data_IF_455754476860
#
_entry.id   IF_455754476860
#
_cell.length_a   1.000
_cell.length_b   1.000
_cell.length_c   1.000
_cell.angle_alpha   90.00
_cell.angle_beta   90.00
_cell.angle_gamma   90.00
#
_symmetry.space_group_name_H-M   'P 1'
#
loop_
_entity.id
_entity.type
_entity.pdbx_description
1 polymer ?
#
# COMPACT_ATOMS: atom_id res chain seq x y z
N UNK A 1 -33.86 -17.10 28.22
CA UNK A 1 -33.24 -18.36 29.40
C UNK A 1 -32.99 -19.16 28.72
N UNK A 2 -31.91 -19.73 28.14
CA UNK A 2 -31.64 -21.25 27.57
C UNK A 2 -30.24 -20.99 28.10
N UNK A 3 -30.36 -21.96 29.05
CA UNK A 3 -29.07 -22.96 29.41
C UNK A 3 -27.96 -23.32 28.50
N UNK A 4 -26.56 -22.53 29.15
CA UNK A 4 -25.26 -23.12 28.61
C UNK A 4 -24.85 -24.31 29.09
N UNK A 5 -25.14 -25.71 28.22
CA UNK A 5 -24.54 -27.18 28.88
C UNK A 5 -23.19 -26.89 27.37
N UNK A 6 -22.01 -27.22 27.99
CA UNK A 6 -20.57 -27.51 27.37
C UNK A 6 -20.55 -28.90 27.40
N UNK A 7 -20.39 -29.02 26.42
CA UNK A 7 -19.58 -30.38 26.03
C UNK A 7 -18.70 -30.06 24.54
N UNK A 8 -17.41 -30.90 24.95
CA UNK A 8 -16.22 -30.63 24.04
C UNK A 8 -16.37 -31.19 22.89
N UNK A 9 -16.59 -30.75 21.80
CA UNK A 9 -16.10 -31.52 20.25
C UNK A 9 -16.22 -30.72 18.75
N UNK A 10 -15.31 -30.38 18.15
CA UNK A 10 -15.43 -30.23 17.39
C UNK A 10 -16.65 -28.93 16.42
N UNK A 11 -15.79 -27.81 16.21
CA UNK A 11 -16.87 -26.95 15.58
C UNK A 11 -15.83 -26.75 14.27
N UNK A 12 -16.97 -27.69 13.07
CA UNK A 12 -16.90 -27.34 11.95
C UNK A 12 -17.30 -25.69 11.77
N UNK A 13 -16.46 -25.01 10.93
CA UNK A 13 -16.46 -24.03 10.35
C UNK A 13 -17.02 -23.86 9.06
N UNK A 14 -18.08 -23.60 9.01
CA UNK A 14 -18.88 -23.13 7.75
C UNK A 14 -18.03 -22.47 6.79
N UNK A 15 -18.04 -23.12 5.73
CA UNK A 15 -17.29 -22.38 4.57
C UNK A 15 -17.37 -20.74 4.29
N UNK A 16 -16.77 -19.94 5.00
CA UNK A 16 -16.73 -18.48 4.54
C UNK A 16 -15.94 -18.33 3.02
N UNK A 17 -17.09 -18.17 2.30
CA UNK A 17 -16.85 -17.21 1.20
C UNK A 17 -15.71 -16.91 0.60
N UNK A 18 -14.36 -17.55 0.78
CA UNK A 18 -12.63 -16.79 0.60
C UNK A 18 -12.62 -15.39 -0.90
N UNK A 19 -13.13 -14.32 -0.21
CA UNK A 19 -12.95 -13.69 -1.15
C UNK A 19 -11.78 -13.81 -2.10
N UNK A 20 -11.88 -13.71 -3.32
CA UNK A 20 -10.53 -13.83 -4.69
C UNK A 20 -9.32 -12.64 -3.79
N UNK A 21 -8.07 -13.57 -3.16
CA UNK A 21 -6.70 -12.75 -2.81
C UNK A 21 -6.69 -12.61 -4.23
N UNK A 22 -6.54 -11.44 -4.85
CA UNK A 22 -6.03 -11.22 -5.63
C UNK A 22 -4.64 -10.61 -5.74
N UNK A 23 -3.69 -11.68 -6.07
CA UNK A 23 -2.30 -11.69 -6.56
C UNK A 23 -1.65 -10.35 -7.76
N UNK A 24 -1.31 -9.58 -6.91
CA UNK A 24 -0.99 -8.16 -7.65
C UNK A 24 0.92 -8.14 -7.80
N UNK A 25 1.00 -8.27 -9.16
CA UNK A 25 1.96 -8.20 -9.91
C UNK A 25 2.58 -6.93 -10.14
N UNK A 26 4.02 -6.71 -10.12
CA UNK A 26 4.58 -5.06 -9.81
C UNK A 26 5.01 -4.75 -11.16
N UNK A 27 4.69 -3.12 -11.50
CA UNK A 27 5.77 -2.20 -12.68
C UNK A 27 4.42 -1.88 -13.10
N UNK A 28 4.51 -0.45 -13.00
CA UNK A 28 3.38 0.59 -13.67
C UNK A 28 2.21 0.31 -13.05
N UNK A 29 1.83 0.33 -12.25
CA UNK A 29 0.35 -0.54 -11.99
C UNK A 29 -1.18 0.64 -12.01
N UNK A 30 -0.28 1.96 -11.87
CA UNK A 30 -1.64 3.36 -12.12
C UNK A 30 -2.51 2.79 -13.56
N UNK A 31 -1.29 2.73 -14.45
CA UNK A 31 -2.21 2.99 -15.89
C UNK A 31 -2.80 1.82 -16.38
N UNK A 32 -1.78 0.43 -16.18
CA UNK A 32 -2.54 -0.90 -15.99
C UNK A 32 -3.67 -0.82 -15.70
N UNK A 33 -3.70 -1.04 -14.21
CA UNK A 33 -4.89 -1.13 -13.74
C UNK A 33 -6.21 -0.41 -14.03
N UNK A 34 -6.13 1.14 -14.21
CA UNK A 34 -7.38 2.35 -14.85
C UNK A 34 -7.25 1.51 -15.84
N UNK A 35 -6.77 1.06 -17.52
CA UNK A 35 -6.89 0.45 -18.31
C UNK A 35 -7.93 -0.83 -18.16
N UNK A 36 -6.96 -1.61 -17.61
CA UNK A 36 -7.97 -2.65 -17.04
C UNK A 36 -9.61 -2.82 -16.61
N UNK A 37 -9.57 -1.78 -15.77
CA UNK A 37 -10.86 -1.45 -14.67
C UNK A 37 -11.72 -1.09 -15.88
N UNK A 38 -11.28 0.02 -16.95
CA UNK A 38 -12.01 0.74 -17.88
C UNK A 38 -12.59 -0.50 -18.61
N UNK A 39 -11.71 -1.26 -19.43
CA UNK A 39 -11.72 -2.14 -20.47
C UNK A 39 -13.29 -3.31 -19.78
N UNK A 40 -12.70 -3.68 -18.40
CA UNK A 40 -13.91 -4.10 -17.31
C UNK A 40 -15.05 -4.11 -17.27
N UNK A 41 -15.21 -2.98 -17.22
CA UNK A 41 -16.33 -1.80 -17.53
C UNK A 41 -17.17 -2.25 -18.40
N UNK A 42 -16.74 -1.90 -19.47
CA UNK A 42 -17.08 -1.79 -21.21
C UNK A 42 -17.58 -3.07 -21.39
N UNK A 43 -16.60 -4.18 -20.97
CA UNK A 43 -17.42 -5.35 -21.69
C UNK A 43 -18.29 -5.75 -20.75
N UNK A 44 -18.30 -5.11 -19.51
CA UNK A 44 -19.85 -6.30 -18.32
C UNK A 44 -21.16 -5.32 -19.00
N UNK A 45 -20.80 -4.13 -19.55
CA UNK A 45 -21.86 -3.03 -19.93
C UNK A 45 -22.40 -4.19 -20.97
N UNK A 46 -21.43 -4.21 -22.00
CA UNK A 46 -21.99 -5.00 -23.35
C UNK A 46 -22.70 -6.11 -23.27
N UNK A 47 -22.47 -7.27 -21.93
CA UNK A 47 -22.43 -8.59 -21.00
C UNK A 47 -21.59 -9.27 -22.49
N UNK A 48 -20.05 -8.83 -22.11
CA UNK A 48 -19.91 -9.83 -23.81
C UNK A 48 -18.56 -11.06 -22.23
N UNK A 49 -18.43 -11.80 -23.01
CA UNK A 49 -17.19 -12.20 -21.77
C UNK A 49 -16.22 -12.87 -22.63
N UNK A 50 -15.32 -12.80 -21.30
CA UNK A 50 -14.07 -12.45 -21.48
C UNK A 50 -13.58 -13.38 -22.85
N UNK A 51 -13.39 -14.20 -22.82
CA UNK A 51 -12.99 -15.35 -24.29
C UNK A 51 -13.05 -14.85 -25.78
N UNK A 52 -15.23 -14.16 -25.75
CA UNK A 52 -15.29 -13.07 -26.91
C UNK A 52 -14.64 -12.45 -26.87
N UNK A 53 -14.36 -11.61 -26.09
CA UNK A 53 -13.09 -10.09 -26.14
C UNK A 53 -11.75 -10.35 -26.40
N UNK A 54 -11.47 -11.46 -25.95
CA UNK A 54 -10.08 -12.17 -26.40
C UNK A 54 -10.24 -12.71 -27.96
N UNK A 55 -11.36 -13.05 -28.62
CA UNK A 55 -11.28 -13.56 -29.84
C UNK A 55 -11.13 -12.11 -30.46
N UNK A 56 -12.29 -11.07 -30.01
CA UNK A 56 -12.28 -10.13 -30.69
C UNK A 56 -10.94 -9.15 -30.90
N UNK A 57 -10.37 -9.02 -29.76
CA UNK A 57 -8.65 -8.94 -29.93
C UNK A 57 -7.45 -9.63 -30.22
N UNK A 58 -8.24 -10.39 -30.98
CA UNK A 58 -7.24 -11.65 -31.58
C UNK A 58 -6.20 -12.50 -30.45
N UNK A 59 -6.67 -12.06 -29.45
CA UNK A 59 -5.49 -12.73 -28.25
C UNK A 59 -5.94 -14.24 -27.30
N UNK A 60 -4.92 -14.51 -26.73
CA UNK A 60 -5.17 -15.34 -25.67
C UNK A 60 -6.34 -15.20 -24.72
N UNK A 61 -7.21 -15.84 -24.52
CA UNK A 61 -7.89 -15.93 -22.89
C UNK A 61 -7.58 -14.93 -21.64
N UNK A 62 -6.32 -15.93 -21.76
CA UNK A 62 -5.30 -15.40 -20.56
C UNK A 62 -4.58 -13.82 -20.41
N UNK A 63 -4.25 -14.38 -21.86
CA UNK A 63 -3.83 -12.33 -22.48
C UNK A 63 -4.50 -11.43 -21.76
N UNK A 64 -5.98 -11.60 -22.37
CA UNK A 64 -7.03 -10.32 -22.03
C UNK A 64 -7.33 -10.54 -20.57
N UNK A 65 -8.01 -11.86 -19.79
CA UNK A 65 -8.15 -12.06 -18.41
C UNK A 65 -6.48 -11.20 -17.79
N UNK A 66 -5.51 -11.08 -17.90
CA UNK A 66 -4.34 -10.24 -17.35
C UNK A 66 -4.52 -8.79 -17.80
N UNK A 67 -4.64 -8.71 -19.03
CA UNK A 67 -5.05 -7.03 -19.39
C UNK A 67 -6.17 -6.29 -18.30
N UNK A 68 -7.48 -7.20 -18.32
CA UNK A 68 -8.47 -6.67 -16.92
C UNK A 68 -7.95 -6.46 -15.75
N UNK A 69 -7.05 -7.84 -15.38
CA UNK A 69 -6.34 -7.12 -13.98
C UNK A 69 -4.93 -6.56 -13.81
N UNK A 70 -4.54 -5.79 -14.34
CA UNK A 70 -3.88 -4.76 -14.73
C UNK A 70 -2.40 -5.41 -14.73
N UNK A 71 -2.25 -6.74 -15.14
CA UNK A 71 -1.17 -7.52 -15.59
C UNK A 71 -0.29 -6.92 -16.46
N UNK A 72 1.36 -7.30 -16.37
CA UNK A 72 1.97 -7.15 -17.88
C UNK A 72 1.34 -7.72 -18.74
N UNK A 73 0.94 -7.18 -20.02
CA UNK A 73 0.59 -7.81 -21.15
C UNK A 73 0.87 -7.35 -22.15
N UNK A 74 1.52 -7.58 -23.59
CA UNK A 74 1.13 -7.01 -24.66
C UNK A 74 0.32 -7.15 -25.80
N UNK A 75 0.09 -6.08 -26.04
CA UNK A 75 -1.73 -5.19 -26.68
C UNK A 75 -1.03 -4.31 -27.67
N UNK A 76 -1.62 -4.16 -28.72
CA UNK A 76 -1.45 -3.73 -29.90
C UNK A 76 -2.38 -3.01 -30.03
N UNK A 77 -2.35 -1.45 -30.69
CA UNK A 77 -3.72 -0.58 -30.57
C UNK A 77 -4.32 -0.88 -31.64
N UNK A 78 -4.39 -1.77 -32.42
CA UNK A 78 -5.00 -2.73 -33.69
C UNK A 78 -6.16 -3.45 -32.48
N UNK A 79 -5.78 -4.34 -31.81
CA UNK A 79 -6.14 -4.89 -30.79
C UNK A 79 -7.42 -4.10 -29.71
N UNK A 80 -6.77 -2.71 -29.52
CA UNK A 80 -7.37 -2.11 -28.34
C UNK A 80 -8.42 -1.57 -28.90
N UNK A 81 -8.27 -1.24 -30.25
CA UNK A 81 -9.31 -0.84 -31.19
C UNK A 81 -10.16 -1.34 -31.84
N UNK A 82 -9.82 -2.95 -31.87
CA UNK A 82 -11.00 -3.87 -31.72
C UNK A 82 -11.74 -4.00 -30.92
N UNK A 83 -11.00 -4.42 -29.34
CA UNK A 83 -11.79 -3.82 -28.36
C UNK A 83 -13.13 -2.81 -28.00
N UNK A 84 -12.74 -1.74 -28.97
CA UNK A 84 -13.38 -0.75 -28.40
C UNK A 84 -14.56 -1.02 -29.60
N UNK A 85 -14.47 -1.49 -30.69
CA UNK A 85 -15.43 -1.93 -31.75
C UNK A 85 -16.82 -2.82 -30.82
N UNK A 86 -16.20 -3.58 -30.66
CA UNK A 86 -16.37 -5.19 -29.56
C UNK A 86 -17.54 -4.45 -28.69
N UNK A 87 -16.76 -3.67 -27.94
CA UNK A 87 -17.63 -2.79 -26.77
C UNK A 87 -18.28 -1.79 -27.18
N UNK A 88 -18.74 -1.49 -28.14
CA UNK A 88 -19.64 -0.03 -28.45
C UNK A 88 -19.26 1.28 -28.26
N UNK A 89 -17.99 0.91 -28.07
CA UNK A 89 -17.34 2.41 -27.13
C UNK A 89 -17.67 3.53 -28.42
N UNK A 90 -17.98 4.83 -27.41
CA UNK A 90 -18.52 6.05 -27.75
C UNK A 90 -16.61 6.50 -28.34
N UNK A 91 -16.39 7.56 -29.33
CA UNK A 91 -15.55 8.22 -29.43
C UNK A 91 -14.01 8.58 -28.20
N UNK A 92 -15.16 8.83 -27.24
CA UNK A 92 -14.98 9.92 -25.93
C UNK A 92 -13.92 8.71 -25.27
N UNK A 93 -14.96 7.37 -24.89
CA UNK A 93 -14.60 5.92 -24.36
C UNK A 93 -12.92 5.20 -25.54
N UNK A 94 -13.24 5.24 -26.47
CA UNK A 94 -12.12 5.55 -27.40
C UNK A 94 -11.14 5.53 -27.03
N UNK A 95 -11.00 7.13 -27.31
CA UNK A 95 -9.96 7.98 -26.80
C UNK A 95 -9.23 7.78 -25.50
N UNK A 96 -10.29 7.78 -24.54
CA UNK A 96 -9.96 7.39 -23.43
C UNK A 96 -8.82 5.80 -22.84
N UNK A 97 -9.70 5.11 -23.78
CA UNK A 97 -8.58 3.50 -23.42
C UNK A 97 -7.17 3.85 -24.49
N UNK A 98 -7.23 4.55 -25.29
CA UNK A 98 -6.13 4.78 -26.40
C UNK A 98 -5.05 5.67 -25.37
N UNK A 99 -5.54 6.42 -25.20
CA UNK A 99 -4.82 7.73 -23.69
C UNK A 99 -4.25 6.47 -22.91
N UNK A 100 -4.80 5.90 -22.02
CA UNK A 100 -4.63 4.82 -20.88
C UNK A 100 -3.43 3.19 -21.69
N UNK A 101 -3.47 3.27 -23.13
CA UNK A 101 -2.70 2.17 -23.76
C UNK A 101 -1.72 2.95 -23.84
N UNK A 102 -1.51 4.42 -24.25
CA UNK A 102 -0.38 4.81 -24.19
C UNK A 102 0.44 5.43 -23.53
N UNK A 103 -0.26 5.84 -21.81
CA UNK A 103 0.62 5.91 -21.44
C UNK A 103 0.87 4.38 -20.32
N UNK A 104 0.43 3.44 -20.30
CA UNK A 104 0.68 1.94 -20.05
C UNK A 104 2.16 1.88 -21.18
N UNK A 105 2.21 2.27 -22.21
CA UNK A 105 3.47 2.30 -23.03
C UNK A 105 4.62 3.30 -22.64
N UNK A 106 4.70 4.12 -22.52
CA UNK A 106 5.21 5.73 -21.89
C UNK A 106 5.84 4.86 -20.35
N UNK A 107 5.33 4.28 -19.83
CA UNK A 107 5.38 3.80 -18.52
C UNK A 107 6.58 2.80 -18.44
N UNK A 108 6.92 1.92 -19.37
CA UNK A 108 7.19 0.64 -19.97
C UNK A 108 9.09 0.93 -19.97
N UNK A 109 9.09 2.26 -20.20
CA UNK A 109 9.99 2.92 -20.33
C UNK A 109 10.76 2.82 -18.72
N UNK A 110 10.06 3.17 -18.14
CA UNK A 110 10.03 2.97 -16.59
C UNK A 110 9.83 1.87 -15.61
N UNK A 111 9.78 0.62 -16.24
CA UNK A 111 9.17 -0.67 -15.86
C UNK A 111 10.07 -1.23 -14.91
N UNK A 112 11.26 -0.58 -14.59
CA UNK A 112 12.36 -1.14 -13.10
C UNK A 112 11.91 -0.25 -12.64
N UNK A 113 10.99 -0.11 -11.51
CA UNK A 113 10.70 0.56 -10.29
C UNK A 113 11.78 0.21 -9.97
N UNK A 114 13.17 0.87 -8.82
CA UNK A 114 14.23 0.82 -8.75
C UNK A 114 14.36 -0.25 -7.87
N UNK A 115 13.75 -0.85 -7.19
CA UNK A 115 13.42 -1.88 -6.66
C UNK A 115 13.50 -3.20 -6.78
N UNK A 116 13.31 -3.19 -8.60
CA UNK A 116 13.48 -4.36 -9.52
C UNK A 116 14.41 -4.49 -9.72
N UNK A 117 15.65 -4.27 -9.48
CA UNK A 117 17.29 -4.57 -9.20
C UNK A 117 17.19 -5.05 -7.88
N UNK A 118 16.93 -5.55 -7.52
CA UNK A 118 16.80 -5.98 -5.97
C UNK A 118 15.83 -7.25 -5.97
N UNK A 119 15.09 -7.83 -6.95
CA UNK A 119 14.06 -8.89 -7.25
C UNK A 119 14.37 -10.27 -6.26
N UNK A 120 15.73 -10.14 -6.51
CA UNK A 120 16.20 -11.60 -5.56
C UNK A 120 15.90 -11.92 -4.02
N UNK A 121 15.36 -10.61 -3.22
CA UNK A 121 15.71 -10.70 -1.95
C UNK A 121 14.45 -9.80 -1.70
N UNK A 122 13.70 -9.04 -2.57
CA UNK A 122 12.20 -8.20 -2.30
C UNK A 122 11.19 -9.48 -2.76
N UNK A 123 10.15 -10.10 -1.68
CA UNK A 123 9.04 -10.76 -1.69
C UNK A 123 8.32 -10.30 -2.81
N UNK A 124 8.02 -10.49 -4.15
CA UNK A 124 7.12 -10.06 -5.09
C UNK A 124 5.37 -9.71 -4.52
N UNK A 125 5.00 -9.64 -3.26
CA UNK A 125 4.08 -9.08 -2.60
C UNK A 125 4.25 -7.50 -2.14
N UNK A 126 5.56 -7.47 -1.68
CA UNK A 126 5.97 -6.53 -1.39
C UNK A 126 6.19 -5.55 -2.61
N UNK A 127 6.58 -5.93 -3.48
CA UNK A 127 6.67 -4.86 -4.75
C UNK A 127 5.68 -4.22 -5.06
N UNK A 128 4.75 -4.62 -4.61
CA UNK A 128 2.78 -4.24 -5.04
C UNK A 128 2.69 -2.80 -3.93
N UNK A 129 3.34 -2.87 -3.04
CA UNK A 129 3.50 -2.05 -1.49
C UNK A 129 4.10 -0.76 -2.26
N UNK A 130 5.51 -1.30 -2.53
CA UNK A 130 6.54 -0.28 -2.75
C UNK A 130 5.96 0.62 -4.18
N UNK A 131 5.45 -0.49 -5.03
CA UNK A 131 4.70 0.63 -6.57
C UNK A 131 3.64 1.48 -6.07
N UNK A 132 2.97 1.44 -4.96
CA UNK A 132 1.40 2.38 -4.26
C UNK A 132 2.20 3.26 -3.79
N UNK A 133 3.49 3.04 -2.96
CA UNK A 133 4.26 4.20 -2.26
C UNK A 133 4.44 5.16 -3.01
N UNK A 134 5.59 4.93 -3.99
CA UNK A 134 6.19 5.68 -4.89
C UNK A 134 5.14 6.65 -5.85
N UNK A 135 4.17 5.73 -6.33
CA UNK A 135 2.84 6.59 -6.89
C UNK A 135 2.24 7.64 -6.27
N UNK A 136 2.09 7.64 -4.99
CA UNK A 136 1.44 8.02 -4.01
C UNK A 136 1.70 9.59 -3.83
N UNK A 137 0.44 10.54 -3.98
CA UNK A 137 0.85 12.06 -3.48
C UNK A 137 0.71 12.35 -2.04
N UNK A 138 -0.33 11.44 -1.64
CA UNK A 138 -0.28 11.50 -0.16
C UNK A 138 -0.45 10.23 0.81
N UNK A 139 0.17 9.74 1.86
CA UNK A 139 -0.22 8.46 2.63
C UNK A 139 -0.57 8.96 3.93
N UNK A 140 -1.19 8.52 4.64
CA UNK A 140 -1.82 8.32 6.29
C UNK A 140 -1.29 7.04 6.28
N UNK A 141 -0.62 6.63 7.31
CA UNK A 141 -0.32 5.74 8.01
C UNK A 141 -0.76 5.43 9.49
N UNK A 142 -1.18 4.67 10.47
CA UNK A 142 -1.69 4.30 11.64
C UNK A 142 -1.10 3.28 12.02
N UNK A 143 -0.08 3.39 13.03
CA UNK A 143 0.54 2.54 13.80
C UNK A 143 0.56 2.14 14.99
N UNK A 144 0.57 0.39 15.56
CA UNK A 144 -0.08 0.32 16.51
C UNK A 144 0.96 -0.34 17.59
N UNK A 145 2.39 -0.96 16.44
CA UNK A 145 3.16 -1.93 17.12
C UNK A 145 4.67 -1.48 16.65
N UNK A 146 5.09 -0.69 15.41
CA UNK A 146 5.98 -0.86 15.15
C UNK A 146 6.23 0.57 14.04
N UNK A 147 7.46 1.18 13.90
CA UNK A 147 7.39 2.77 13.74
C UNK A 147 6.62 2.69 11.95
N UNK A 148 6.27 4.01 11.54
CA UNK A 148 6.26 3.69 10.04
C UNK A 148 7.63 3.05 9.33
N UNK A 149 7.55 2.17 8.34
CA UNK A 149 8.72 2.30 7.52
C UNK A 149 9.57 3.29 6.76
N UNK A 150 8.57 4.12 6.39
CA UNK A 150 9.44 5.54 6.21
C UNK A 150 10.18 6.42 6.97
N UNK A 151 9.97 6.14 8.27
CA UNK A 151 10.02 6.59 9.34
C UNK A 151 11.59 6.03 10.00
N UNK A 152 12.02 4.82 10.16
CA UNK A 152 12.78 4.14 10.77
C UNK A 152 13.77 4.12 10.28
N UNK A 153 15.17 4.02 11.43
CA UNK A 153 16.77 3.84 10.99
C UNK A 153 17.15 2.95 10.53
N UNK A 154 18.21 2.90 10.12
CA UNK A 154 18.83 1.99 9.44
C UNK A 154 19.20 0.47 10.37
N UNK A 155 19.95 0.87 11.62
CA UNK A 155 19.84 0.04 12.77
C UNK A 155 18.50 -0.35 13.61
N UNK A 156 17.54 0.07 13.74
CA UNK A 156 15.93 0.22 14.16
C UNK A 156 15.73 -1.23 12.96
N UNK A 157 15.60 -0.68 11.96
CA UNK A 157 15.37 -1.74 10.64
C UNK A 157 16.21 -3.17 10.52
N UNK A 158 17.63 -3.33 11.39
CA UNK A 158 17.96 -4.22 10.99
C UNK A 158 17.46 -4.95 12.47
N UNK A 159 17.05 -4.64 13.40
CA UNK A 159 16.84 -5.30 14.88
C UNK A 159 15.72 -6.30 14.32
N UNK A 160 14.63 -5.51 13.79
CA UNK A 160 13.48 -5.76 13.26
C UNK A 160 13.69 -7.36 12.01
N UNK A 161 14.76 -6.99 11.05
CA UNK A 161 15.21 -8.15 10.10
C UNK A 161 15.35 -9.32 11.04
N UNK A 162 16.65 -9.10 11.93
CA UNK A 162 16.90 -10.29 12.26
C UNK A 162 16.16 -10.75 13.15
N UNK A 163 14.78 -10.03 14.08
CA UNK A 163 14.29 -10.72 14.80
C UNK A 163 13.06 -11.46 14.08
N UNK A 164 12.83 -11.59 12.70
CA UNK A 164 11.90 -12.17 12.06
C UNK A 164 12.71 -12.81 10.94
N UNK A 165 13.66 -13.03 10.77
CA UNK A 165 14.51 -13.86 9.79
C UNK A 165 16.11 -14.00 10.29
N UNK A 166 16.24 -14.91 11.87
CA UNK A 166 17.04 -14.91 12.71
C UNK A 166 18.76 -15.68 11.71
N UNK A 167 18.17 -16.73 10.67
CA UNK A 167 18.66 -17.02 9.99
C UNK A 167 19.02 -16.43 8.50
N UNK A 168 18.65 -15.17 8.15
CA UNK A 168 19.23 -14.33 7.08
C UNK A 168 20.61 -14.03 7.21
N UNK A 169 21.43 -14.20 5.88
CA UNK A 169 21.97 -14.24 5.79
C UNK A 169 22.99 -12.25 5.29
N UNK A 170 24.06 -12.30 6.18
CA UNK A 170 24.33 -10.96 6.30
C UNK A 170 23.90 -9.74 4.86
N UNK A 171 24.32 -10.75 3.84
CA UNK A 171 24.61 -9.64 2.45
C UNK A 171 23.19 -9.81 2.35
N UNK A 172 22.14 -10.52 2.52
CA UNK A 172 20.78 -10.51 2.19
C UNK A 172 20.25 -9.43 3.24
N UNK A 173 20.49 -9.28 4.19
CA UNK A 173 20.14 -8.46 5.51
C UNK A 173 20.68 -6.93 5.48
N UNK A 174 21.59 -6.99 4.54
CA UNK A 174 21.99 -5.31 3.65
C UNK A 174 21.72 -4.94 2.80
N UNK A 175 21.42 -5.75 1.99
CA UNK A 175 20.49 -5.57 0.88
C UNK A 175 19.14 -5.00 1.31
N UNK A 176 18.53 -5.55 1.56
CA UNK A 176 17.40 -5.57 2.82
C UNK A 176 16.66 -3.91 3.19
N UNK A 177 18.14 -3.98 3.85
CA UNK A 177 18.39 -2.71 4.24
C UNK A 177 18.53 -1.41 3.17
N UNK A 178 19.24 -1.60 2.22
CA UNK A 178 19.84 -0.14 1.66
C UNK A 178 17.89 -0.13 0.40
N UNK A 179 17.15 -1.28 0.41
CA UNK A 179 15.80 -0.83 0.01
C UNK A 179 14.69 -0.16 0.51
N UNK A 180 15.00 -0.39 2.36
CA UNK A 180 14.15 0.27 3.32
C UNK A 180 14.77 1.88 3.54
N UNK A 181 16.44 2.47 2.90
CA UNK A 181 16.37 3.21 2.60
C UNK A 181 16.34 3.94 2.28
N UNK A 182 16.15 3.30 0.53
CA UNK A 182 15.90 3.77 -0.39
C UNK A 182 14.83 4.71 -0.41
N UNK A 183 13.43 3.67 0.02
CA UNK A 183 12.41 4.23 0.17
C UNK A 183 12.34 5.45 0.68
N UNK A 184 12.58 6.24 2.18
CA UNK A 184 12.71 7.28 2.44
C UNK A 184 13.32 8.55 1.32
N UNK A 185 13.56 8.12 0.34
CA UNK A 185 14.02 9.21 -0.51
C UNK A 185 13.23 9.71 -1.16
N UNK A 186 11.39 9.17 -1.27
CA UNK A 186 10.46 10.18 -1.19
C UNK A 186 9.85 10.77 -0.37
N UNK A 187 10.65 11.17 0.72
CA UNK A 187 9.72 12.24 1.43
C UNK A 187 10.62 13.43 1.69
N UNK A 188 11.60 13.27 0.45
CA UNK A 188 12.31 14.22 -0.24
C UNK A 188 11.64 15.29 -1.44
N UNK A 189 10.13 14.52 -2.00
CA UNK A 189 9.27 15.03 -2.83
C UNK A 189 8.49 16.35 -2.32
N UNK A 190 8.03 17.35 -3.59
CA UNK A 190 7.74 18.56 -3.18
C UNK A 190 6.25 18.09 -3.36
N UNK A 191 5.86 17.00 -4.24
CA UNK A 191 4.62 16.58 -4.63
C UNK A 191 4.04 15.65 -3.60
N UNK A 192 4.71 15.02 -2.55
CA UNK A 192 3.98 14.30 -1.47
C UNK A 192 3.81 14.93 0.12
N UNK A 193 2.87 13.78 0.56
CA UNK A 193 2.85 14.09 2.21
C UNK A 193 2.82 12.29 2.59
N UNK A 194 3.54 12.57 3.63
CA UNK A 194 3.41 11.56 4.80
C UNK A 194 2.40 11.76 5.56
N UNK A 195 1.50 11.40 5.99
CA UNK A 195 0.87 11.97 7.61
C UNK A 195 0.90 9.95 8.49
N UNK A 196 1.72 10.26 9.61
CA UNK A 196 2.40 9.01 10.30
C UNK A 196 1.70 9.53 11.40
N UNK A 197 0.48 8.41 12.18
CA UNK A 197 -0.27 8.59 12.94
C UNK A 197 0.75 7.26 13.96
N UNK A 198 1.19 7.61 15.03
CA UNK A 198 1.80 6.61 15.76
C UNK A 198 1.11 6.54 17.20
N UNK A 199 0.94 5.23 17.17
CA UNK A 199 0.65 5.10 19.20
C UNK A 199 1.38 5.49 20.01
N UNK A 200 1.46 5.94 21.05
CA UNK A 200 2.72 6.14 22.49
C UNK A 200 3.37 5.13 22.48
N UNK A 201 2.44 3.73 22.82
CA UNK A 201 3.59 2.58 23.53
C UNK A 201 4.96 2.38 22.66
N UNK A 202 4.82 2.77 21.02
CA UNK A 202 6.22 2.30 20.17
C UNK A 202 7.31 3.07 20.77
N UNK A 203 6.54 4.35 21.02
CA UNK A 203 7.92 5.01 22.21
C UNK A 203 8.90 4.60 22.84
N UNK A 204 8.24 3.36 23.71
CA UNK A 204 8.77 2.77 24.83
C UNK A 204 8.89 1.58 25.10
N UNK A 205 9.12 0.82 23.15
CA UNK A 205 9.17 -1.00 23.06
C UNK A 205 10.80 -0.77 22.62
N UNK A 206 10.98 -1.33 22.92
CA UNK A 206 12.96 -1.86 23.22
C UNK A 206 13.19 -2.01 21.79
N UNK A 207 13.64 -2.12 20.56
CA UNK A 207 13.96 -2.71 19.58
C UNK A 207 15.20 -2.50 19.46
N UNK A 208 16.39 -3.39 19.32
CA UNK A 208 17.86 -3.16 19.18
C UNK A 208 18.58 -2.94 20.35
N UNK A 209 17.62 -2.68 21.63
CA UNK A 209 18.38 -1.98 22.41
C UNK A 209 18.58 -0.62 22.88
N UNK A 210 18.49 -0.40 23.79
CA UNK A 210 18.85 1.06 24.00
C UNK A 210 19.41 2.18 23.23
N UNK A 211 20.48 2.51 22.87
CA UNK A 211 21.12 2.89 21.96
C UNK A 211 20.28 3.26 20.11
N UNK A 212 19.81 1.90 20.06
CA UNK A 212 18.92 2.35 19.17
C UNK A 212 17.80 2.49 18.61
N UNK A 213 17.07 2.57 20.49
CA UNK A 213 16.34 2.99 20.53
C UNK A 213 16.27 4.66 20.58
N UNK A 214 16.73 5.20 20.94
CA UNK A 214 17.17 6.54 21.65
C UNK A 214 17.54 7.02 19.73
N UNK A 215 18.42 6.50 18.90
CA UNK A 215 19.26 6.81 17.55
C UNK A 215 17.31 7.40 16.59
N UNK A 216 16.48 6.06 16.66
CA UNK A 216 15.14 5.87 16.09
C UNK A 216 14.60 7.26 16.57
N UNK A 217 14.07 7.41 17.50
CA UNK A 217 13.60 8.81 18.28
C UNK A 217 14.34 10.19 17.77
N UNK A 218 15.24 9.76 17.31
CA UNK A 218 15.69 11.64 17.36
C UNK A 218 16.04 11.41 15.87
N UNK A 219 16.24 10.56 15.08
CA UNK A 219 15.98 10.77 13.98
C UNK A 219 14.24 10.83 13.52
N UNK A 220 13.25 10.37 14.12
CA UNK A 220 11.63 10.74 14.39
C UNK A 220 11.75 12.39 14.42
N UNK A 221 12.11 12.83 15.50
CA UNK A 221 12.66 14.37 15.73
C UNK A 221 12.84 15.66 14.42
N UNK A 222 14.25 14.44 13.64
CA UNK A 222 14.57 15.25 12.40
C UNK A 222 13.43 14.84 11.28
N UNK A 223 12.86 14.21 11.01
CA UNK A 223 12.15 13.85 9.89
C UNK A 223 10.91 14.65 10.32
N UNK A 224 10.05 14.43 11.19
CA UNK A 224 9.09 15.35 11.59
C UNK A 224 9.35 17.08 11.73
N UNK A 225 10.30 17.27 11.14
CA UNK A 225 10.65 18.85 10.35
C UNK A 225 10.51 19.08 9.06
N UNK A 226 10.45 17.78 7.98
CA UNK A 226 10.15 18.11 6.82
C UNK A 226 8.91 18.25 6.44
N UNK A 227 8.63 19.07 5.65
CA UNK A 227 7.87 19.91 4.90
C UNK A 227 6.79 18.72 4.43
N UNK A 228 7.13 17.54 3.45
CA UNK A 228 6.55 16.61 3.00
C UNK A 228 5.59 15.83 4.67
N UNK A 229 6.34 15.83 5.83
CA UNK A 229 5.92 14.90 6.93
C UNK A 229 4.69 15.75 8.25
N UNK A 230 3.36 15.01 8.36
CA UNK A 230 3.17 15.13 9.95
C UNK A 230 3.06 14.53 10.54
N UNK A 231 3.74 14.52 11.55
CA UNK A 231 4.31 13.12 12.64
C UNK A 231 3.00 13.49 14.14
N UNK A 232 2.05 12.70 14.44
CA UNK A 232 1.43 12.69 15.42
C UNK A 232 1.21 11.65 16.39
N UNK A 233 1.48 11.57 17.39
CA UNK A 233 1.31 10.62 18.47
C UNK A 233 0.14 10.65 18.99
N UNK A 234 -0.76 9.08 19.41
CA UNK A 234 -1.83 9.01 19.74
C UNK A 234 -1.86 8.45 21.08
N UNK A 235 -2.09 9.25 22.24
CA UNK A 235 -1.68 8.65 23.44
C UNK A 235 -2.44 7.85 23.71
N UNK A 236 -1.88 7.26 25.08
CA UNK A 236 -2.34 5.83 25.52
C UNK A 236 -3.72 5.81 26.09
N UNK A 237 -3.85 7.51 26.81
CA UNK A 237 -5.08 7.66 27.09
C UNK A 237 -6.19 7.99 26.41
N UNK A 238 -6.02 8.06 25.02
CA UNK A 238 -6.99 8.67 24.21
C UNK A 238 -8.20 8.15 24.29
N UNK A 239 -9.69 8.44 24.59
CA UNK A 239 -10.69 8.01 24.71
C UNK A 239 -11.34 7.39 23.01
N UNK A 240 -12.26 6.79 22.63
CA UNK A 240 -12.79 6.32 21.76
C UNK A 240 -11.75 5.93 20.12
N UNK A 241 -10.88 5.24 20.89
CA UNK A 241 -9.54 4.88 19.67
C UNK A 241 -9.79 3.71 19.09
N UNK A 242 -10.72 4.12 17.79
CA UNK A 242 -10.96 3.32 16.97
C UNK A 242 -9.83 2.13 16.41
N UNK A 243 -8.32 3.02 16.25
CA UNK A 243 -7.19 2.66 16.19
C UNK A 243 -7.11 1.22 16.53
N UNK A 244 -7.31 0.89 17.57
CA UNK A 244 -7.37 -0.56 18.30
C UNK A 244 -8.14 -1.86 17.51
N UNK A 245 -9.26 -1.44 16.95
CA UNK A 245 -9.80 -2.19 16.13
C UNK A 245 -9.36 -2.69 14.99
N UNK A 246 -8.94 -1.53 14.13
CA UNK A 246 -8.33 -1.93 12.90
C UNK A 246 -7.07 -2.23 12.76
N UNK A 247 -6.21 -2.40 13.65
CA UNK A 247 -4.83 -2.72 13.88
C UNK A 247 -4.20 -1.37 13.08
N UNK A 248 -2.84 -2.12 12.43
CA UNK A 248 -2.12 -0.69 12.05
C UNK A 248 -2.49 -0.88 10.35
N UNK A 249 -2.71 0.39 9.67
CA UNK A 249 -3.34 0.25 8.35
C UNK A 249 -2.44 1.02 7.48
N UNK A 250 -2.37 1.27 6.61
CA UNK A 250 -1.47 2.42 5.58
C UNK A 250 -2.74 3.14 4.43
N UNK A 251 -2.96 4.13 4.09
CA UNK A 251 -4.24 4.67 3.05
C UNK A 251 -3.60 5.50 2.13
N UNK A 252 -3.16 5.04 0.86
CA UNK A 252 -2.32 5.61 -0.37
C UNK A 252 -3.58 6.22 -1.01
N UNK A 253 -3.18 7.52 -1.13
CA UNK A 253 -3.65 8.27 -2.37
C UNK A 253 -3.00 8.66 -3.49
N UNK A 254 -3.86 8.49 -4.53
CA UNK A 254 -3.15 8.58 -5.73
C UNK A 254 -3.01 9.61 -6.39
N UNK A 255 -2.44 10.27 -7.37
CA UNK A 255 -2.67 11.62 -8.24
C UNK A 255 -3.52 11.01 -9.38
N UNK A 256 -4.28 11.44 -10.19
CA UNK A 256 -4.89 11.33 -11.02
C UNK A 256 -3.23 11.48 -12.47
N UNK A 257 -3.98 10.06 -13.28
CA UNK A 257 -3.07 9.84 -14.39
C UNK A 257 -2.71 11.20 -15.24
N UNK A 258 -1.33 11.13 -15.69
CA UNK A 258 -0.66 12.72 -16.37
C UNK A 258 -1.17 12.56 -17.73
N UNK A 259 -1.32 11.67 -18.32
CA UNK A 259 -2.15 11.65 -19.71
C UNK A 259 -3.39 11.90 -20.05
N UNK A 260 -4.17 10.41 -19.55
CA UNK A 260 -5.69 10.17 -19.49
C UNK A 260 -6.24 11.52 -18.68
N UNK A 261 -5.60 12.08 -17.54
CA UNK A 261 -6.37 12.65 -16.30
C UNK A 261 -7.19 12.01 -15.16
N UNK A 262 -7.29 10.64 -15.53
CA UNK A 262 -7.93 10.01 -14.76
C UNK A 262 -7.60 10.12 -13.68
N UNK A 263 -8.63 10.07 -12.70
CA UNK A 263 -8.79 9.70 -10.98
C UNK A 263 -8.32 8.36 -11.10
N UNK A 264 -7.25 8.17 -9.89
CA UNK A 264 -7.14 6.87 -9.45
C UNK A 264 -7.75 6.68 -7.98
N UNK A 265 -8.37 5.45 -8.14
CA UNK A 265 -8.90 5.37 -6.66
C UNK A 265 -8.21 5.11 -5.71
N UNK A 266 -8.06 5.63 -3.98
CA UNK A 266 -7.19 5.14 -3.61
C UNK A 266 -7.02 3.51 -3.11
N UNK A 267 -6.38 3.36 -1.95
CA UNK A 267 -5.84 1.95 -2.00
C UNK A 267 -5.34 2.11 -0.34
N UNK A 268 -6.05 0.84 0.39
CA UNK A 268 -5.94 1.07 2.10
C UNK A 268 -5.09 -0.24 2.25
N UNK A 269 -4.25 -0.36 2.65
CA UNK A 269 -3.04 -1.91 3.11
C UNK A 269 -3.57 -2.04 4.59
N UNK A 270 -3.98 -3.14 5.06
CA UNK A 270 -3.11 -3.36 6.12
C UNK A 270 -2.50 -4.97 6.37
N UNK A 271 -2.08 -5.10 7.13
CA UNK A 271 -1.24 -6.49 7.72
C UNK A 271 -2.38 -7.13 8.34
N UNK A 272 -2.52 -8.42 8.20
CA UNK A 272 -2.72 -9.48 8.84
C UNK A 272 -1.94 -10.54 8.99
N UNK A 273 -2.26 -11.47 9.96
CA UNK A 273 -1.70 -12.42 10.26
C UNK A 273 -1.48 -13.85 9.08
N UNK A 274 -2.47 -13.96 8.58
CA UNK A 274 -2.73 -14.37 7.26
C UNK A 274 -2.03 -13.41 6.26
N UNK A 275 -1.30 -12.65 6.45
CA UNK A 275 -0.84 -11.98 5.25
C UNK A 275 -1.01 -10.30 5.28
N UNK A 276 -0.85 -10.01 3.72
CA UNK A 276 -0.59 -8.27 3.28
C UNK A 276 -2.18 -8.15 2.92
N UNK A 277 -2.35 -7.42 2.69
CA UNK A 277 -4.56 -7.02 2.67
C UNK A 277 -4.22 -5.85 1.86
N UNK A 278 -4.69 -6.02 0.36
CA UNK A 278 -4.87 -4.75 -0.44
C UNK A 278 -6.54 -4.28 -0.31
N UNK A 279 -7.00 -3.53 0.15
CA UNK A 279 -8.37 -3.11 0.15
C UNK A 279 -8.38 -2.11 -0.84
N UNK A 280 -9.09 -2.28 -1.78
CA UNK A 280 -9.73 -1.27 -3.33
C UNK A 280 -11.74 -1.19 -3.03
N UNK A 281 -11.68 -0.29 -3.76
CA UNK A 281 -13.73 -0.10 -3.64
C UNK A 281 -13.60 1.17 -2.97
N UNK A 282 -14.26 2.32 -3.14
CA UNK A 282 -14.41 3.21 -2.98
C UNK A 282 -15.40 3.10 -1.25
N UNK A 283 -16.05 2.41 -1.39
CA UNK A 283 -16.88 2.25 -0.10
C UNK A 283 -15.78 1.46 0.98
N UNK A 284 -15.29 0.40 0.60
CA UNK A 284 -14.62 0.04 1.62
C UNK A 284 -13.35 0.80 2.08
N UNK A 285 -12.75 1.74 0.93
CA UNK A 285 -11.13 2.51 1.45
C UNK A 285 -12.10 3.63 2.36
N UNK A 286 -13.59 4.29 1.95
CA UNK A 286 -13.89 5.22 2.90
C UNK A 286 -14.38 4.82 4.11
N UNK A 287 -14.14 3.83 4.68
CA UNK A 287 -14.24 3.12 5.87
C UNK A 287 -12.81 2.90 7.14
N UNK A 288 -11.57 3.29 6.18
CA UNK A 288 -9.73 3.83 6.28
C UNK A 288 -9.89 5.38 6.49
N UNK A 289 -10.54 5.99 5.38
CA UNK A 289 -9.93 6.86 5.80
C UNK A 289 -10.85 7.60 7.17
N UNK A 290 -12.31 7.35 7.33
CA UNK A 290 -13.00 7.76 8.68
C UNK A 290 -12.27 7.40 9.60
N UNK A 291 -11.53 6.40 9.86
CA UNK A 291 -10.66 5.78 11.10
C UNK A 291 -9.59 7.14 10.68
N UNK A 292 -8.67 7.21 10.11
CA UNK A 292 -7.54 8.41 9.59
C UNK A 292 -8.34 9.45 10.46
N UNK A 293 -9.56 10.10 10.38
CA UNK A 293 -10.33 11.08 10.39
C UNK A 293 -10.20 10.99 11.99
N UNK A 294 -10.99 10.17 12.58
CA UNK A 294 -11.09 9.50 13.87
C UNK A 294 -9.99 9.98 14.85
N UNK A 295 -8.70 9.25 14.28
CA UNK A 295 -7.45 9.42 15.11
C UNK A 295 -7.06 10.38 14.67
N UNK A 296 -6.79 11.17 14.03
CA UNK A 296 -6.35 12.84 13.74
C UNK A 296 -7.29 13.68 14.78
N UNK A 297 -8.65 13.16 14.82
CA UNK A 297 -9.23 14.49 16.10
C UNK A 297 -8.24 13.86 17.48
N UNK A 298 -8.15 12.68 17.87
CA UNK A 298 -7.93 11.95 18.93
C UNK A 298 -5.99 12.37 19.19
N UNK A 299 -5.03 12.27 18.32
CA UNK A 299 -4.04 12.57 17.85
C UNK A 299 -3.10 13.70 18.61
N UNK A 300 -2.15 13.71 19.15
CA UNK A 300 -1.68 15.50 19.27
C UNK A 300 -1.58 15.82 18.36
N UNK A 301 -1.44 17.11 18.57
CA UNK A 301 -0.52 18.54 17.48
C UNK A 301 0.49 17.87 17.41
N UNK A 302 0.96 18.27 15.82
CA UNK A 302 2.62 17.80 15.63
C UNK A 302 3.56 18.50 16.72
N UNK A 303 3.42 19.65 17.67
CA UNK A 303 4.13 20.33 18.51
C UNK A 303 4.67 19.30 19.94
N UNK A 304 3.11 18.78 20.58
CA UNK A 304 3.09 17.71 21.64
C UNK A 304 3.70 16.58 21.68
N UNK A 305 3.42 16.12 19.99
CA UNK A 305 4.17 14.88 19.38
C UNK A 305 6.08 14.69 19.29
N UNK A 306 6.21 15.86 19.15
CA UNK A 306 7.81 15.84 19.06
C UNK A 306 8.00 16.30 20.85
N UNK A 307 6.96 16.99 21.68
CA UNK A 307 7.89 16.88 22.97
C UNK A 307 7.99 15.34 23.60
N UNK A 308 6.92 14.64 23.28
CA UNK A 308 6.72 13.11 23.87
C UNK A 308 7.71 12.48 23.46
N UNK A 309 8.20 12.55 21.69
CA UNK A 309 9.48 12.07 21.43
C UNK A 309 10.54 12.50 22.01
N UNK A 310 10.87 13.89 22.41
CA UNK A 310 12.09 14.05 22.92
C UNK A 310 11.91 13.57 24.49
N UNK A 311 10.68 13.61 25.10
CA UNK A 311 11.03 12.94 26.53
C UNK A 311 10.89 11.44 26.50
N UNK A 312 10.60 10.19 25.38
CA UNK A 312 11.23 9.09 25.30
C UNK A 312 12.08 8.81 25.27
N UNK A 313 12.91 9.97 24.31
CA UNK A 313 14.83 9.86 23.89
C UNK A 313 15.35 9.54 24.88
N UNK A 314 14.88 10.66 26.14
CA UNK A 314 15.87 11.15 27.47
C UNK A 314 15.98 9.94 28.62
N UNK A 315 14.33 9.08 27.95
CA UNK A 315 14.46 7.70 29.25
C UNK A 315 15.67 6.53 28.45
N UNK A 316 15.45 6.46 26.84
CA UNK A 316 16.40 5.68 26.48
C UNK A 316 18.11 6.03 26.47
N UNK A 317 18.38 6.91 27.21
CA UNK A 317 19.81 7.64 27.12
C UNK A 317 20.37 7.68 28.93
N UNK A 318 19.15 7.28 29.72
CA UNK A 318 19.66 6.94 31.06
C UNK A 318 20.32 5.31 31.41
#
# INVERSE_FOLDING_TARGET
>A
MVKLNFHHGAFHIETIQLARVTIVGSGSMLPRRALGRQLRKMRLREGITQASAARAAEVSPQSYGRLEDGLKTKITDLAMNALCNAFSSSDVERRTILDLAQEVRQSQGADGGWWQAYAEVVPETFNHFIGLEESAMHIASWEVALFPGLLQTREYRRALIWAEYPDMPPENVELTLDIVMRRQEILERSDFHFEAMIAEPILHTPVGGPAVSADQLSHLLAVSRLPSVTMRIVKRDARDLLGLITGSFVVFDLPPLPVSRMRQPSVAYAEGYFGRVYIEGDAKVALYRRAVERLRRVACSPDESRDLVLEARKEWEQ
#
